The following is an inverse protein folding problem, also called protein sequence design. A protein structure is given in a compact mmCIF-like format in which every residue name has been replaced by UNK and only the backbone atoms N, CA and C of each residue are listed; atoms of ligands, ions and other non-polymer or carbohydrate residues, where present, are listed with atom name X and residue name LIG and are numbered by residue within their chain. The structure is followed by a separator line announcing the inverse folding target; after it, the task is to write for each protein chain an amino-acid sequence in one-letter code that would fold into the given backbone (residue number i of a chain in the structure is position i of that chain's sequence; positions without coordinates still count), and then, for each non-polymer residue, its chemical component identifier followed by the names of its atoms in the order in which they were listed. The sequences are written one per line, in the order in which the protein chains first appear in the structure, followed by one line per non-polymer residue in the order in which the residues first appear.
data_IF_185602940262
#
_entry.id   IF_185602940262
#
_cell.length_a   1.000
_cell.length_b   1.000
_cell.length_c   1.000
_cell.angle_alpha   90.00
_cell.angle_beta   90.00
_cell.angle_gamma   90.00
#
_symmetry.space_group_name_H-M   'P 1'
#
loop_
_entity.id
_entity.type
_entity.pdbx_description
1 polymer ?
#
# COMPACT_ATOMS: atom_id res chain seq x y z
N UNK A 1 -5.49 -6.01 21.61
CA UNK A 1 -6.33 -4.98 21.04
C UNK A 1 -5.53 -5.10 19.07
N UNK A 2 -6.09 -5.74 18.39
CA UNK A 2 -5.43 -6.04 17.29
C UNK A 2 -5.02 -5.04 16.43
N UNK A 3 -4.14 -4.79 16.49
CA UNK A 3 -3.22 -3.53 15.34
C UNK A 3 -3.67 -3.98 13.83
N UNK A 4 -4.67 -3.66 13.37
CA UNK A 4 -4.76 -3.78 11.64
C UNK A 4 -4.23 -2.49 11.13
N UNK A 5 -2.80 -2.95 11.14
CA UNK A 5 -1.97 -2.12 10.50
C UNK A 5 -1.73 -2.66 9.12
N UNK A 6 -2.30 -2.70 7.77
CA UNK A 6 -1.77 -3.18 6.57
C UNK A 6 -0.23 -2.17 6.10
N UNK A 7 0.56 -3.30 5.41
CA UNK A 7 1.24 -2.11 5.06
C UNK A 7 1.45 -1.68 3.70
N UNK A 8 2.22 -0.85 3.28
CA UNK A 8 2.18 0.21 1.82
C UNK A 8 2.28 -1.31 1.68
N UNK A 9 3.42 -2.17 1.78
CA UNK A 9 4.13 -3.18 1.05
C UNK A 9 3.30 -4.40 0.57
N UNK A 10 2.00 -5.03 1.80
CA UNK A 10 1.01 -6.01 1.56
C UNK A 10 -0.22 -5.27 0.70
N UNK A 11 -0.17 -4.23 0.88
CA UNK A 11 -1.28 -3.03 -0.20
C UNK A 11 -0.80 -2.95 -1.77
N UNK A 12 0.82 -3.03 -1.71
CA UNK A 12 1.60 -2.91 -3.33
C UNK A 12 1.47 -4.62 -3.46
N UNK A 13 2.03 -5.27 -3.12
CA UNK A 13 1.77 -7.06 -3.45
C UNK A 13 0.31 -7.74 -4.02
N UNK A 14 -0.73 -7.25 -3.28
CA UNK A 14 -2.09 -7.14 -3.34
C UNK A 14 -2.09 -7.13 -4.93
N UNK A 15 -2.01 -5.38 -5.01
CA UNK A 15 -2.22 -4.88 -6.62
C UNK A 15 -1.38 -5.56 -7.56
N UNK A 16 0.04 -5.95 -7.59
CA UNK A 16 0.88 -6.61 -8.02
C UNK A 16 -0.07 -8.54 -8.47
N UNK A 17 -0.57 -8.90 -7.64
CA UNK A 17 -1.53 -9.75 -7.08
C UNK A 17 -2.80 -9.38 -8.58
N UNK A 18 -2.84 -8.66 -9.24
CA UNK A 18 -3.93 -8.25 -9.79
C UNK A 18 -5.77 -8.01 -8.76
N UNK A 19 -5.61 -7.36 -7.34
CA UNK A 19 -6.61 -6.87 -6.95
C UNK A 19 -6.56 -5.43 -7.32
N UNK A 20 -8.09 -5.57 -7.22
CA UNK A 20 -8.05 -3.75 -7.56
C UNK A 20 -8.38 -3.36 -6.33
N UNK A 21 -8.13 -1.69 -6.73
CA UNK A 21 -8.23 -0.74 -5.47
C UNK A 21 -9.71 -0.82 -4.55
N UNK A 22 -10.97 -0.87 -5.12
CA UNK A 22 -12.37 -1.32 -4.49
C UNK A 22 -12.19 -2.58 -3.74
N UNK A 23 -11.49 -3.34 -4.48
CA UNK A 23 -11.13 -4.73 -3.35
C UNK A 23 -10.82 -4.52 -2.46
N UNK A 24 -9.49 -4.13 -2.34
CA UNK A 24 -8.17 -3.56 -0.82
C UNK A 24 -9.51 -2.79 -0.02
N UNK A 25 -10.38 -1.48 -0.44
CA UNK A 25 -11.02 -1.06 0.39
C UNK A 25 -12.32 -1.98 0.88
N UNK A 26 -12.59 -2.71 -0.24
CA UNK A 26 -13.68 -3.70 0.71
C UNK A 26 -13.09 -4.48 1.83
N UNK A 27 -12.08 -5.16 1.76
CA UNK A 27 -11.62 -6.36 2.53
C UNK A 27 -10.98 -5.07 3.47
N UNK A 28 -10.37 -3.85 3.57
CA UNK A 28 -10.04 -3.07 4.69
C UNK A 28 -11.42 -2.16 5.55
N UNK A 29 -11.95 -2.61 6.09
CA UNK A 29 -12.92 -1.26 5.95
C UNK A 29 -12.96 -0.42 6.64
N UNK A 30 -11.20 -0.13 6.90
CA UNK A 30 -10.38 1.43 7.41
C UNK A 30 -9.94 1.89 6.34
N UNK A 31 -10.17 1.30 5.24
CA UNK A 31 -9.69 2.02 3.96
C UNK A 31 -10.11 2.82 3.05
N UNK A 32 -10.28 3.77 2.93
CA UNK A 32 -11.08 3.96 1.52
C UNK A 32 -10.32 4.43 0.03
N UNK A 33 -10.91 3.85 -1.07
CA UNK A 33 -9.99 3.89 -2.51
C UNK A 33 -8.73 5.25 -2.40
N UNK A 34 -9.73 6.30 -1.77
CA UNK A 34 -8.53 7.45 -1.77
C UNK A 34 -7.64 7.26 -1.16
N UNK A 35 -7.38 6.76 -0.01
CA UNK A 35 -6.79 6.00 0.80
C UNK A 35 -5.36 4.96 0.10
N UNK A 36 -5.54 4.01 -0.40
CA UNK A 36 -5.26 3.13 -1.66
C UNK A 36 -4.45 3.84 -2.55
N UNK A 37 -5.50 4.85 -3.15
CA UNK A 37 -4.52 5.67 -4.32
C UNK A 37 -3.57 6.61 -3.51
N UNK A 38 -3.48 7.27 -1.94
CA UNK A 38 -2.71 7.56 -1.93
C UNK A 38 -1.20 7.32 -1.38
N UNK A 39 -1.80 5.57 -1.17
CA UNK A 39 -0.31 4.51 -1.50
C UNK A 39 0.50 4.62 -2.43
N UNK A 40 -0.41 4.08 -3.39
CA UNK A 40 0.24 4.36 -4.70
C UNK A 40 1.26 5.44 -4.97
N UNK A 41 0.63 6.60 -4.48
CA UNK A 41 1.50 7.76 -5.15
C UNK A 41 2.39 8.14 -4.27
N UNK A 42 2.58 7.58 -2.89
CA UNK A 42 3.37 7.37 -2.07
C UNK A 42 4.63 6.33 -2.37
N UNK A 43 4.34 5.09 -3.20
CA UNK A 43 5.16 4.36 -3.39
C UNK A 43 5.44 4.67 -4.65
N UNK A 44 5.15 5.77 -5.64
CA UNK A 44 6.04 6.19 -6.78
C UNK A 44 6.79 7.21 -6.34
N UNK A 45 6.29 7.36 -5.27
CA UNK A 45 7.40 8.87 -5.00
C UNK A 45 8.54 8.03 -4.44
N UNK A 46 8.97 7.05 -3.49
CA UNK A 46 9.43 6.27 -2.62
C UNK A 46 10.56 5.48 -3.81
N UNK A 47 9.76 4.80 -5.10
CA UNK A 47 10.68 4.37 -6.01
C UNK A 47 11.26 5.37 -6.40
N UNK A 48 10.92 6.70 -7.01
CA UNK A 48 11.42 7.77 -7.80
C UNK A 48 12.47 8.25 -7.14
N UNK A 49 12.69 8.15 -5.49
CA UNK A 49 13.74 8.70 -4.97
C UNK A 49 14.99 7.11 -4.88
N UNK A 50 16.57 7.32 -5.33
CA UNK A 50 17.06 6.30 -4.65
C UNK A 50 17.03 6.00 -3.48
N UNK A 51 16.02 4.94 -3.08
CA UNK A 51 16.44 4.54 -1.95
C UNK A 51 18.06 3.66 -1.54
N UNK A 52 18.41 4.85 -0.62
CA UNK A 52 19.80 4.30 -0.24
C UNK A 52 19.27 3.28 1.37
N UNK A 53 19.66 1.93 0.41
CA UNK A 53 19.22 0.37 1.17
C UNK A 53 20.22 1.19 2.09
N UNK A 54 19.08 1.18 3.60
CA UNK A 54 19.66 0.73 4.76
C UNK A 54 19.52 -0.45 4.92
N UNK A 55 21.19 -1.31 4.47
CA UNK A 55 21.33 -2.19 5.31
C UNK A 55 21.95 -2.66 6.30
N UNK A 56 21.03 -3.09 7.52
CA UNK A 56 21.64 -3.72 8.47
C UNK A 56 21.41 -5.08 8.28
#
# INVERSE_FOLDING_TARGET
MAGTRVRVTDILEMLAGGASTAEIAADFPYLSVEDVRAVLSYAAAAADHPIVLAAE
#
